data_IF_916022679013
#
_entry.id   IF_916022679013
#
_cell.length_a   1.000
_cell.length_b   1.000
_cell.length_c   1.000
_cell.angle_alpha   90.00
_cell.angle_beta   90.00
_cell.angle_gamma   90.00
#
_symmetry.space_group_name_H-M   'P 1'
#
loop_
_entity.id
_entity.type
_entity.pdbx_description
1 polymer ?
#
# COMPACT_ATOMS: atom_id res chain seq x y z
N UNK A 1 -5.88 -17.84 9.93
CA UNK A 1 -4.72 -17.55 8.09
C UNK A 1 -4.40 -15.84 8.68
N UNK A 2 -3.08 -16.08 7.59
CA UNK A 2 -2.39 -15.32 7.69
C UNK A 2 -2.50 -14.07 6.55
N UNK A 3 -2.80 -12.88 6.87
CA UNK A 3 -3.21 -11.95 5.62
C UNK A 3 -1.73 -12.24 4.72
N UNK A 4 -2.45 -12.15 3.07
CA UNK A 4 -1.02 -12.27 2.49
C UNK A 4 -0.97 -10.45 1.63
N UNK A 5 -0.03 -9.97 1.52
CA UNK A 5 -0.45 -8.60 0.31
C UNK A 5 0.89 -9.23 -1.31
N UNK A 6 0.15 -8.55 -2.20
CA UNK A 6 0.50 -9.15 -3.62
C UNK A 6 0.37 -7.91 -4.49
N UNK A 7 1.41 -7.69 -4.85
CA UNK A 7 1.60 -6.76 -6.07
C UNK A 7 0.37 -7.09 -7.29
N UNK A 8 -0.21 -6.51 -7.62
CA UNK A 8 -1.11 -6.63 -9.24
C UNK A 8 -0.74 -5.76 -9.75
N UNK A 9 0.05 -5.98 -11.10
CA UNK A 9 0.73 -4.60 -12.08
C UNK A 9 -0.27 -4.36 -13.21
N UNK A 10 -1.43 -5.26 -13.54
CA UNK A 10 -2.53 -5.68 -14.52
C UNK A 10 -3.31 -4.50 -14.14
N UNK A 11 -3.31 -4.40 -12.57
CA UNK A 11 -4.70 -3.46 -12.23
C UNK A 11 -4.05 -2.48 -11.63
N UNK A 12 -2.84 -2.23 -11.28
CA UNK A 12 -2.33 -1.11 -10.56
C UNK A 12 -2.69 -0.92 -9.53
N UNK A 13 -2.18 -2.35 -8.53
CA UNK A 13 -2.89 -2.25 -7.61
C UNK A 13 -1.89 -3.27 -6.10
N UNK A 14 -1.92 -3.03 -5.18
CA UNK A 14 -1.42 -3.71 -3.98
C UNK A 14 -2.67 -4.50 -3.72
N UNK A 15 -2.75 -5.93 -3.28
CA UNK A 15 -3.98 -6.85 -3.19
C UNK A 15 -4.02 -7.46 -1.70
N UNK A 16 -4.44 -7.06 -0.20
CA UNK A 16 -4.58 -7.77 0.70
C UNK A 16 -5.57 -8.70 0.39
N UNK A 17 -4.70 -9.87 0.67
CA UNK A 17 -5.88 -11.26 0.21
C UNK A 17 -6.00 -12.26 1.78
N UNK A 18 -6.96 -12.52 2.32
CA UNK A 18 -7.40 -13.44 3.05
C UNK A 18 -8.25 -14.78 2.56
N UNK A 19 -7.73 -15.89 2.90
CA UNK A 19 -8.38 -17.14 2.55
C UNK A 19 -8.60 -17.02 0.58
N UNK A 20 -8.02 -16.21 0.06
CA UNK A 20 -7.96 -16.42 -1.29
C UNK A 20 -8.76 -15.35 -1.73
N UNK A 21 -9.51 -13.99 -0.83
CA UNK A 21 -10.57 -13.26 -1.03
C UNK A 21 -9.30 -12.24 -1.27
N UNK A 22 -9.98 -10.97 -2.00
CA UNK A 22 -9.34 -9.34 -2.19
C UNK A 22 -10.38 -9.51 -1.09
N UNK A 23 -9.41 -8.74 0.12
CA UNK A 23 -10.03 -7.77 1.12
C UNK A 23 -9.64 -6.30 1.35
N UNK A 24 -8.78 -6.02 0.55
CA UNK A 24 -8.39 -4.52 0.42
C UNK A 24 -7.37 -4.68 -0.72
N UNK A 25 -6.93 -2.75 -0.95
CA UNK A 25 -6.64 -3.05 -2.26
C UNK A 25 -5.77 -1.41 -1.93
N UNK A 26 -4.46 -1.51 -2.20
CA UNK A 26 -4.45 0.23 -2.26
C UNK A 26 -4.07 0.18 -3.67
N UNK A 27 -4.70 1.36 -4.43
CA UNK A 27 -4.25 1.35 -6.12
C UNK A 27 -3.11 2.11 -6.19
N UNK A 28 -2.36 2.41 -6.82
CA UNK A 28 -1.61 3.25 -7.78
C UNK A 28 -1.57 3.50 -9.20
N UNK A 29 -0.43 4.54 -9.50
CA UNK A 29 -0.50 4.97 -10.83
C UNK A 29 0.93 4.69 -10.83
N UNK A 30 1.55 4.25 -11.65
CA UNK A 30 3.07 4.63 -11.54
C UNK A 30 3.69 5.56 -12.77
N UNK A 31 4.33 6.15 -12.57
CA UNK A 31 5.39 7.45 -12.75
C UNK A 31 6.58 7.39 -13.19
N UNK A 32 7.60 6.50 -13.98
CA UNK A 32 8.74 5.90 -13.93
C UNK A 32 8.68 4.86 -12.77
N UNK A 33 9.55 5.46 -11.86
CA UNK A 33 9.89 4.79 -10.71
C UNK A 33 9.18 5.50 -9.32
N UNK A 34 8.68 5.91 -9.95
CA UNK A 34 7.41 6.64 -8.50
C UNK A 34 6.16 6.26 -8.78
N UNK A 35 5.44 5.42 -7.66
CA UNK A 35 4.41 5.02 -7.32
C UNK A 35 3.75 6.37 -6.87
N UNK A 36 2.15 6.52 -7.13
CA UNK A 36 1.43 7.70 -6.60
C UNK A 36 0.62 6.83 -6.26
N UNK A 37 0.12 6.69 -5.13
CA UNK A 37 -1.19 5.90 -4.15
C UNK A 37 -2.31 7.17 -4.02
N UNK A 38 -2.99 6.82 -4.89
CA UNK A 38 -4.40 7.49 -4.86
C UNK A 38 -5.29 7.44 -3.80
N UNK A 39 -5.43 5.97 -3.64
CA UNK A 39 -6.82 5.46 -2.83
C UNK A 39 -6.25 3.87 -2.55
N UNK A 40 -7.37 3.97 -1.02
CA UNK A 40 -6.63 2.53 -0.25
C UNK A 40 -8.18 2.16 0.15
N UNK A 41 -8.32 1.25 0.49
CA UNK A 41 -9.77 0.43 0.29
C UNK A 41 -9.47 -0.80 1.13
N UNK A 42 -10.50 -1.03 2.22
CA UNK A 42 -10.67 -2.30 3.26
C UNK A 42 -11.96 -2.58 3.13
N UNK A 43 -12.49 -3.80 3.17
CA UNK A 43 -14.09 -4.13 3.26
C UNK A 43 -14.11 -3.85 4.41
N UNK A 44 -15.42 -3.52 4.43
CA UNK A 44 -15.64 -2.71 6.16
C UNK A 44 -15.86 -3.93 6.83
N UNK A 45 -15.44 -5.60 6.82
CA UNK A 45 -15.82 -6.49 7.97
C UNK A 45 -14.45 -7.02 8.41
N UNK A 46 -13.54 -6.00 7.59
CA UNK A 46 -11.93 -6.46 8.15
C UNK A 46 -11.36 -4.97 8.16
N UNK A 47 -12.11 -3.89 8.99
CA UNK A 47 -12.09 -3.04 9.35
C UNK A 47 -11.63 -2.76 10.73
N UNK A 48 -10.61 -1.87 11.53
CA UNK A 48 -10.53 -2.08 12.48
C UNK A 48 -9.61 -2.71 13.39
N UNK A 49 -8.83 -4.00 12.32
CA UNK A 49 -7.85 -5.04 12.73
C UNK A 49 -6.57 -5.16 11.88
N UNK A 50 -5.86 -3.55 11.95
CA UNK A 50 -4.68 -3.69 11.49
C UNK A 50 -4.64 -4.07 9.69
N UNK A 51 -5.64 -4.43 9.07
CA UNK A 51 -5.44 -4.59 8.08
C UNK A 51 -4.82 -3.57 6.88
N UNK A 52 -5.27 -2.59 6.94
CA UNK A 52 -4.96 -1.31 6.49
C UNK A 52 -3.58 -1.07 6.27
N UNK A 53 -2.82 -0.80 7.68
CA UNK A 53 -1.78 -1.12 8.11
C UNK A 53 -0.83 -1.93 7.00
N UNK A 54 -1.31 -3.43 7.52
CA UNK A 54 -0.76 -4.50 6.88
C UNK A 54 -0.27 -4.22 5.11
N UNK A 55 -1.14 -3.25 4.47
CA UNK A 55 -1.51 -3.31 2.82
C UNK A 55 -0.20 -2.85 3.19
N UNK A 56 -0.57 -1.24 4.03
CA UNK A 56 0.43 -0.38 3.11
C UNK A 56 1.73 -0.76 3.31
N UNK A 57 2.14 -1.21 4.81
CA UNK A 57 3.60 -1.43 5.16
C UNK A 57 4.03 -2.38 3.85
N UNK A 58 3.52 -3.40 3.30
CA UNK A 58 4.23 -4.59 2.15
C UNK A 58 4.27 -3.46 1.04
N UNK A 59 3.11 -2.63 1.02
CA UNK A 59 2.90 -2.04 -0.22
C UNK A 59 4.75 -1.48 -0.55
N UNK A 60 5.10 -0.44 0.79
CA UNK A 60 5.77 0.25 0.87
C UNK A 60 7.22 -0.10 0.62
N UNK A 61 7.15 -1.06 1.59
CA UNK A 61 8.53 -2.22 1.32
C UNK A 61 8.83 -2.88 0.20
N UNK A 62 7.89 -2.98 -0.95
CA UNK A 62 7.84 -3.46 -1.83
C UNK A 62 8.40 -2.72 -2.91
N UNK A 63 7.71 -0.82 -3.01
CA UNK A 63 8.53 -0.29 -3.59
C UNK A 63 9.93 0.00 -3.01
N UNK A 64 10.44 -0.04 -1.99
CA UNK A 64 11.88 0.30 -1.01
C UNK A 64 12.48 -1.14 -1.77
N UNK A 65 12.26 -2.42 -2.08
CA UNK A 65 12.92 -3.72 -2.51
C UNK A 65 13.26 -3.24 -4.04
N UNK A 66 12.25 -2.42 -4.94
CA UNK A 66 12.41 -2.17 -6.45
C UNK A 66 12.90 -1.18 -6.70
N UNK A 67 13.75 0.11 -5.46
CA UNK A 67 14.44 0.89 -5.63
C UNK A 67 13.51 2.61 -6.24
N UNK A 68 12.59 2.84 -5.87
CA UNK A 68 11.32 3.39 -6.16
C UNK A 68 10.67 4.30 -5.01
N UNK A 69 10.22 5.31 -5.10
CA UNK A 69 9.79 6.26 -4.64
C UNK A 69 8.13 6.43 -4.60
N UNK A 70 7.42 7.14 -3.69
CA UNK A 70 5.80 7.48 -3.53
C UNK A 70 5.62 8.93 -3.27
N UNK A 71 4.46 8.96 -3.89
CA UNK A 71 3.58 10.00 -3.67
C UNK A 71 2.91 9.41 -2.92
N UNK A 72 2.14 10.10 -1.46
CA UNK A 72 1.23 9.47 -0.65
C UNK A 72 -0.17 10.71 -1.06
N UNK A 73 -0.64 10.29 -2.24
CA UNK A 73 -2.04 11.64 -2.05
C UNK A 73 -2.89 10.78 -1.20
N UNK A 74 -3.29 9.07 -1.02
CA UNK A 74 -4.18 9.06 -0.18
C UNK A 74 -3.68 9.52 1.39
N UNK A 75 -5.04 10.04 2.07
CA UNK A 75 -4.46 10.62 2.88
C UNK A 75 -3.41 9.01 4.29
N UNK A 76 -4.25 8.11 4.09
CA UNK A 76 -4.42 6.89 4.91
C UNK A 76 -2.77 6.79 4.99
N UNK A 77 -2.07 6.64 3.62
CA UNK A 77 -0.61 6.15 3.25
C UNK A 77 0.05 7.68 3.70
N UNK A 78 -0.48 8.46 3.51
CA UNK A 78 0.09 9.66 4.02
C UNK A 78 0.59 9.69 5.25
N UNK A 79 -0.26 9.10 6.50
CA UNK A 79 -0.55 9.18 7.25
C UNK A 79 0.25 7.99 8.28
N UNK A 80 0.24 6.91 7.68
CA UNK A 80 1.14 5.44 7.89
C UNK A 80 2.36 6.70 7.88
N UNK A 81 3.15 6.79 6.66
CA UNK A 81 4.35 7.25 6.70
C UNK A 81 4.62 8.30 7.74
N UNK A 82 3.80 8.92 8.10
CA UNK A 82 4.01 10.32 8.93
C UNK A 82 4.27 9.47 10.50
N UNK A 83 3.51 8.35 10.59
CA UNK A 83 3.35 7.27 12.19
C UNK A 83 4.74 6.24 11.96
N UNK A 84 4.84 6.34 10.72
CA UNK A 84 6.73 5.36 10.38
C UNK A 84 7.50 6.08 9.76
N UNK A 85 7.87 6.94 10.70
CA UNK A 85 9.01 7.63 9.87
C UNK A 85 10.30 7.06 9.29
N UNK A 86 10.48 5.49 9.02
CA UNK A 86 11.34 4.87 8.88
C UNK A 86 11.08 4.74 7.19
N UNK A 87 10.07 4.61 6.69
CA UNK A 87 9.41 5.10 5.23
C UNK A 87 9.37 6.71 4.95
N UNK A 88 9.97 7.82 5.74
CA UNK A 88 10.50 9.29 4.89
C UNK A 88 11.33 8.79 3.49
N UNK A 89 11.97 7.80 3.93
CA UNK A 89 12.77 8.27 2.39
C UNK A 89 12.82 7.68 1.03
N UNK A 90 11.40 7.34 0.92
CA UNK A 90 10.47 6.78 -0.17
C UNK A 90 9.81 8.12 -0.25
N UNK A 91 9.77 9.14 -0.04
CA UNK A 91 8.83 10.15 -0.20
C UNK A 91 9.89 11.03 -1.57
N UNK A 92 9.04 11.15 -2.58
CA UNK A 92 9.53 11.56 -3.68
C UNK A 92 9.50 13.22 -3.50
N UNK A 93 10.46 13.62 -4.06
CA UNK A 93 11.00 15.11 -3.60
C UNK A 93 10.07 16.11 -4.50
#
# INVERSE_FOLDING_TARGET
MEPEVRNNPQESRYELIVESEVVGVAEYRREGDTLVFPHTQIKSSFRGQGMGARLVQAALDDVRAGGGRVVPRCWYVAEFIDANPSYRDLLAA
#
